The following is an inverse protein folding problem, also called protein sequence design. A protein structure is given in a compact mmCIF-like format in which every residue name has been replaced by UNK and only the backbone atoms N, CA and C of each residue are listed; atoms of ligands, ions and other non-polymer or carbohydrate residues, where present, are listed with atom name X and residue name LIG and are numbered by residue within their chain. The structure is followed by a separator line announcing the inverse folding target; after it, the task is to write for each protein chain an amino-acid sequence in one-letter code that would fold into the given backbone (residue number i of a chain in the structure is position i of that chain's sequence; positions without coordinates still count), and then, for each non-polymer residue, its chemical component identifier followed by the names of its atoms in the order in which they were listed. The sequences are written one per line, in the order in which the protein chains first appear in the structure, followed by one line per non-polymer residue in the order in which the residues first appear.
data_IF_239328877241
#
_entry.id   IF_239328877241
#
_cell.length_a   1.000
_cell.length_b   1.000
_cell.length_c   1.000
_cell.angle_alpha   90.00
_cell.angle_beta   90.00
_cell.angle_gamma   90.00
#
_symmetry.space_group_name_H-M   'P 1'
#
loop_
_entity.id
_entity.type
_entity.pdbx_description
1 polymer ?
#
# COMPACT_ATOMS: atom_id res chain seq x y z
N UNK A 1 22.96 -3.61 -7.41
CA UNK A 1 22.93 -4.13 -8.87
C UNK A 1 23.47 -3.87 -10.14
N UNK A 2 22.93 -3.97 -11.15
CA UNK A 2 23.60 -3.16 -12.28
C UNK A 2 22.09 -2.43 -12.35
N UNK A 3 22.40 -0.82 -12.01
CA UNK A 3 21.38 -0.13 -12.35
C UNK A 3 20.27 -0.44 -10.90
N UNK A 4 19.24 0.66 -10.75
CA UNK A 4 17.87 0.49 -10.17
C UNK A 4 17.06 0.45 -11.04
N UNK A 5 16.50 -1.02 -10.50
CA UNK A 5 14.92 -1.37 -11.09
C UNK A 5 13.69 -1.35 -10.33
N UNK A 6 13.71 0.16 -9.70
CA UNK A 6 12.44 0.26 -8.72
C UNK A 6 13.00 0.70 -7.58
N UNK A 7 14.23 -0.28 -6.88
CA UNK A 7 14.24 -0.66 -5.38
C UNK A 7 14.55 0.78 -5.16
N UNK A 8 14.99 1.69 -5.80
CA UNK A 8 15.64 2.97 -5.20
C UNK A 8 13.85 3.54 -4.27
N UNK A 9 12.87 3.41 -5.46
CA UNK A 9 11.69 4.16 -4.98
C UNK A 9 10.94 3.05 -3.99
N UNK A 10 10.96 1.94 -4.04
CA UNK A 10 10.45 0.53 -2.56
C UNK A 10 11.07 1.18 -1.56
N UNK A 11 12.43 1.31 -1.47
CA UNK A 11 13.33 1.23 -0.72
C UNK A 11 12.93 2.54 0.12
N UNK A 12 13.20 3.73 -0.17
CA UNK A 12 12.72 5.31 -0.14
C UNK A 12 10.84 5.14 0.57
N UNK A 13 9.80 4.49 -0.33
CA UNK A 13 8.86 4.33 0.30
C UNK A 13 8.60 3.06 1.95
N UNK A 14 9.45 2.15 1.69
CA UNK A 14 9.95 1.35 3.07
C UNK A 14 10.11 1.66 4.17
N UNK A 15 11.69 2.46 4.01
CA UNK A 15 12.15 2.92 5.10
C UNK A 15 12.04 4.25 5.71
N UNK A 16 10.94 5.23 4.88
CA UNK A 16 10.34 6.38 5.47
C UNK A 16 9.28 5.97 6.09
N UNK A 17 8.79 5.37 6.23
CA UNK A 17 7.11 4.61 6.48
C UNK A 17 7.49 3.81 7.86
N UNK A 18 8.77 3.00 7.52
CA UNK A 18 9.23 2.21 9.05
C UNK A 18 9.90 3.59 9.57
N UNK A 19 11.02 4.05 9.47
CA UNK A 19 11.10 5.38 10.62
C UNK A 19 9.75 6.48 11.32
N UNK A 20 8.66 6.58 10.69
CA UNK A 20 7.30 7.21 10.86
C UNK A 20 7.11 6.34 12.01
N UNK A 21 6.71 5.21 11.51
CA UNK A 21 6.01 3.77 12.55
C UNK A 21 6.99 4.03 13.40
N UNK A 22 7.75 3.76 13.74
CA UNK A 22 8.64 3.36 14.70
C UNK A 22 9.37 4.75 15.82
N UNK A 23 8.74 5.68 15.55
CA UNK A 23 8.68 6.53 16.09
C UNK A 23 9.66 7.20 16.92
N UNK A 24 11.38 6.86 15.99
CA UNK A 24 12.55 7.24 17.03
C UNK A 24 13.16 7.94 16.45
N UNK A 25 13.79 9.24 16.59
CA UNK A 25 14.64 9.88 16.27
C UNK A 25 15.57 10.26 15.13
N UNK A 26 16.13 8.80 16.26
CA UNK A 26 17.65 9.08 16.11
C UNK A 26 17.84 7.95 15.35
N UNK A 27 17.07 7.28 15.33
CA UNK A 27 17.36 5.84 14.23
C UNK A 27 16.52 6.62 12.51
N UNK A 28 15.56 7.52 12.45
CA UNK A 28 15.39 8.41 11.69
C UNK A 28 16.09 9.27 11.08
N UNK A 29 17.15 9.59 11.59
CA UNK A 29 18.23 10.41 11.12
C UNK A 29 19.12 9.37 10.44
N UNK A 30 19.27 8.36 11.27
CA UNK A 30 20.21 7.61 10.71
C UNK A 30 20.23 6.74 9.10
N UNK A 31 18.73 6.54 9.04
CA UNK A 31 17.88 6.56 7.46
C UNK A 31 18.01 7.51 7.10
N UNK A 32 17.60 8.36 7.36
CA UNK A 32 17.50 9.86 6.20
C UNK A 32 18.79 9.99 5.07
N UNK A 33 19.97 9.90 5.34
CA UNK A 33 20.48 9.67 4.52
C UNK A 33 20.59 8.78 3.02
N UNK A 34 19.53 7.50 3.50
CA UNK A 34 19.67 6.25 2.57
C UNK A 34 17.92 7.08 1.78
N UNK A 35 17.04 7.44 2.78
CA UNK A 35 15.80 8.21 1.90
C UNK A 35 15.94 8.75 1.05
N UNK A 36 16.96 9.95 1.63
CA UNK A 36 17.36 11.08 0.91
C UNK A 36 18.09 11.25 -0.84
N UNK A 37 18.91 10.38 -0.52
CA UNK A 37 19.44 9.38 -1.78
C UNK A 37 18.77 8.63 -2.95
N UNK A 38 17.93 8.11 -2.28
CA UNK A 38 16.82 7.24 -2.93
C UNK A 38 15.45 8.01 -3.84
N UNK A 39 15.30 9.06 -3.04
CA UNK A 39 14.31 9.90 -3.46
C UNK A 39 15.43 10.39 -5.09
N UNK A 40 16.36 11.24 -4.52
CA UNK A 40 17.01 12.49 -5.53
C UNK A 40 17.22 11.06 -6.51
N UNK A 41 18.08 10.10 -6.43
CA UNK A 41 18.07 8.79 -7.53
C UNK A 41 16.68 8.69 -8.70
N UNK A 42 15.40 8.39 -7.91
CA UNK A 42 14.12 8.53 -8.81
C UNK A 42 13.66 9.99 -9.32
N UNK A 43 14.31 11.23 -8.52
CA UNK A 43 14.00 12.42 -9.31
C UNK A 43 14.97 12.61 -10.90
N UNK A 44 16.33 11.74 -10.78
CA UNK A 44 17.13 12.16 -11.63
C UNK A 44 17.13 11.64 -12.60
N UNK A 45 16.07 10.49 -12.47
CA UNK A 45 15.39 9.53 -13.46
C UNK A 45 14.07 9.64 -14.15
N UNK A 46 13.12 10.54 -13.94
CA UNK A 46 12.08 11.01 -14.64
C UNK A 46 12.42 11.16 -15.88
N UNK A 47 11.85 10.57 -16.76
CA UNK A 47 11.75 10.49 -18.22
C UNK A 47 10.89 12.05 -18.50
N UNK A 48 10.54 12.35 -19.93
CA UNK A 48 10.36 13.39 -20.25
C UNK A 48 8.64 13.72 -19.83
N UNK A 49 8.35 12.52 -19.45
CA UNK A 49 6.57 12.31 -19.17
C UNK A 49 6.69 12.73 -17.40
N UNK A 50 7.71 12.61 -16.96
CA UNK A 50 7.57 13.04 -15.97
C UNK A 50 7.27 11.60 -14.82
N UNK A 51 7.58 10.82 -15.25
CA UNK A 51 7.30 9.09 -14.98
C UNK A 51 8.63 8.99 -14.28
N UNK A 52 9.05 7.83 -13.59
CA UNK A 52 10.15 7.55 -13.43
C UNK A 52 10.33 6.47 -14.24
N UNK A 53 11.73 6.39 -14.89
CA UNK A 53 12.62 5.17 -16.01
C UNK A 53 12.97 4.15 -15.18
N UNK A 54 12.33 3.08 -15.42
CA UNK A 54 13.00 1.87 -14.76
C UNK A 54 12.18 0.91 -15.68
N UNK A 55 13.10 0.07 -16.29
CA UNK A 55 13.36 -0.69 -17.39
C UNK A 55 12.89 -2.38 -16.35
N UNK A 56 13.06 -2.67 -15.56
CA UNK A 56 12.62 -3.89 -14.65
C UNK A 56 11.89 -3.38 -13.04
N UNK A 57 10.87 -4.85 -12.55
CA UNK A 57 10.29 -4.49 -11.03
C UNK A 57 11.03 -5.40 -10.49
N UNK A 58 10.51 -5.49 -9.05
CA UNK A 58 10.37 -6.75 -8.37
C UNK A 58 9.75 -8.13 -9.18
N UNK A 59 9.28 -8.30 -9.69
CA UNK A 59 9.52 -9.39 -10.76
C UNK A 59 10.53 -10.07 -11.68
N UNK A 60 12.06 -9.12 -11.72
CA UNK A 60 12.86 -9.73 -12.07
C UNK A 60 12.89 -9.79 -13.56
N UNK A 61 12.59 -9.31 -14.58
CA UNK A 61 12.08 -9.98 -15.74
C UNK A 61 11.50 -10.90 -16.21
N UNK A 62 10.23 -11.69 -15.10
CA UNK A 62 9.72 -12.58 -15.26
C UNK A 62 8.68 -11.80 -16.39
N UNK A 63 8.00 -10.55 -16.27
CA UNK A 63 6.85 -10.03 -17.34
C UNK A 63 7.79 -8.75 -17.70
N UNK A 64 7.39 -8.10 -19.24
CA UNK A 64 7.62 -6.84 -19.23
C UNK A 64 7.71 -5.84 -18.33
N UNK A 65 8.36 -5.19 -17.96
CA UNK A 65 8.20 -4.03 -17.59
C UNK A 65 8.50 -2.81 -17.78
N UNK A 66 8.59 -2.42 -19.28
CA UNK A 66 8.73 -1.32 -20.02
C UNK A 66 9.49 -0.64 -19.54
N UNK A 67 10.04 0.30 -20.07
CA UNK A 67 10.65 1.70 -19.77
C UNK A 67 11.31 2.64 -18.52
N UNK A 68 9.44 2.23 -18.34
CA UNK A 68 9.17 3.08 -17.26
C UNK A 68 7.74 2.12 -16.49
N UNK A 69 7.54 1.63 -15.69
CA UNK A 69 6.42 1.20 -14.47
C UNK A 69 5.55 1.60 -13.68
N UNK A 70 3.94 1.23 -13.73
CA UNK A 70 3.25 1.59 -12.90
C UNK A 70 3.76 1.88 -11.72
N UNK A 71 4.65 0.54 -10.75
CA UNK A 71 5.01 0.36 -9.91
C UNK A 71 6.00 0.95 -9.43
N UNK A 72 6.94 1.69 -9.75
CA UNK A 72 8.23 1.96 -9.27
C UNK A 72 7.77 3.93 -9.12
N UNK A 73 6.76 3.99 -10.31
CA UNK A 73 5.97 5.69 -10.27
C UNK A 73 5.41 5.79 -8.85
N UNK A 74 4.47 4.46 -8.78
CA UNK A 74 3.16 4.75 -8.18
C UNK A 74 4.24 5.05 -6.24
N UNK A 75 5.05 4.08 -5.76
CA UNK A 75 5.85 3.74 -4.66
C UNK A 75 6.55 5.33 -4.44
N UNK A 76 7.35 5.53 -5.61
CA UNK A 76 7.77 7.05 -5.30
C UNK A 76 7.10 8.02 -5.04
N UNK A 77 5.69 7.97 -5.34
CA UNK A 77 4.83 9.07 -5.22
C UNK A 77 4.40 8.98 -3.62
N UNK A 78 4.20 7.37 -3.16
CA UNK A 78 4.36 7.81 -1.52
C UNK A 78 4.83 7.89 -0.80
N UNK A 79 6.37 7.87 -1.23
CA UNK A 79 7.94 8.15 -0.91
C UNK A 79 7.64 9.82 -0.23
N UNK A 80 7.67 9.87 -1.61
CA UNK A 80 7.60 11.77 -1.31
C UNK A 80 7.38 12.15 -0.13
N UNK A 81 5.66 11.78 -0.11
CA UNK A 81 4.47 12.08 0.69
C UNK A 81 4.99 11.83 2.06
N UNK A 82 5.74 10.51 2.50
CA UNK A 82 5.95 9.86 3.57
C UNK A 82 7.26 10.77 3.99
N UNK A 83 8.11 10.68 3.16
CA UNK A 83 9.48 11.34 3.69
C UNK A 83 9.48 12.72 3.57
N UNK A 84 8.39 13.44 3.26
CA UNK A 84 7.91 14.87 3.49
C UNK A 84 7.53 15.05 4.43
N UNK A 85 6.33 13.90 5.50
CA UNK A 85 6.17 14.24 7.03
C UNK A 85 7.76 13.77 7.59
N UNK A 86 8.46 12.52 7.47
CA UNK A 86 9.82 12.34 7.90
C UNK A 86 10.28 13.44 8.32
N UNK A 87 10.86 13.96 6.95
CA UNK A 87 11.92 14.95 6.98
C UNK A 87 11.48 16.26 7.87
N UNK A 88 9.98 16.73 7.39
CA UNK A 88 9.76 17.85 8.45
C UNK A 88 9.97 18.03 10.15
N UNK A 89 9.71 16.66 10.46
CA UNK A 89 9.79 16.22 12.15
C UNK A 89 11.56 16.38 12.68
N UNK A 90 12.45 15.91 11.06
CA UNK A 90 13.70 15.98 11.56
C UNK A 90 14.34 17.52 11.17
N UNK A 91 13.90 18.70 10.39
CA UNK A 91 14.13 19.64 10.33
C UNK A 91 14.87 19.71 8.94
N UNK A 92 14.39 18.68 7.91
CA UNK A 92 15.32 18.73 7.26
C UNK A 92 14.32 19.41 5.59
N UNK A 93 14.87 19.96 4.78
CA UNK A 93 14.12 20.72 3.87
C UNK A 93 13.65 19.92 2.77
N UNK A 94 12.09 19.44 3.45
CA UNK A 94 11.22 18.60 2.57
C UNK A 94 10.28 19.64 1.21
N UNK A 95 10.18 20.92 1.49
CA UNK A 95 9.15 22.14 0.58
C UNK A 95 8.86 21.47 -0.55
N UNK A 96 10.03 20.89 -1.54
CA UNK A 96 9.83 20.70 -2.38
C UNK A 96 8.80 18.80 -2.53
N UNK A 97 8.78 17.97 -1.79
CA UNK A 97 8.12 16.87 -1.75
C UNK A 97 6.90 16.63 -2.26
N UNK A 98 6.35 17.87 -1.61
CA UNK A 98 4.34 17.36 -1.60
C UNK A 98 4.49 18.63 -3.48
N UNK A 99 4.92 18.91 -3.55
CA UNK A 99 5.23 19.67 -5.16
C UNK A 99 5.12 18.33 -6.03
N UNK A 100 6.32 17.48 -5.94
CA UNK A 100 6.78 16.61 -6.98
C UNK A 100 5.84 15.82 -6.65
N UNK A 101 4.95 15.44 -5.49
CA UNK A 101 4.20 14.69 -5.66
C UNK A 101 2.79 14.45 -6.07
N UNK A 102 2.39 15.81 -6.04
CA UNK A 102 0.82 16.19 -6.63
C UNK A 102 1.48 15.95 -8.37
N UNK A 103 2.85 16.34 -9.05
CA UNK A 103 3.14 16.82 -10.38
C UNK A 103 3.23 14.77 -10.95
N UNK A 104 3.92 13.96 -9.79
CA UNK A 104 4.34 12.89 -10.38
C UNK A 104 2.86 11.93 -10.22
N UNK A 105 1.77 12.53 -9.22
CA UNK A 105 0.73 11.53 -9.58
C UNK A 105 -0.19 11.72 -10.49
N UNK A 106 -0.14 13.40 -11.59
CA UNK A 106 -1.05 13.78 -12.30
C UNK A 106 -0.09 13.26 -13.67
N UNK A 107 1.15 13.15 -13.74
CA UNK A 107 1.86 12.65 -15.25
C UNK A 107 1.42 10.84 -14.42
N UNK A 108 1.17 10.09 -13.71
CA UNK A 108 1.12 8.90 -13.78
C UNK A 108 -0.06 8.56 -14.29
N UNK A 109 -1.05 9.21 -13.92
CA UNK A 109 -2.34 9.26 -14.42
C UNK A 109 -2.86 9.34 -16.29
N UNK A 110 -1.39 10.30 -16.69
CA UNK A 110 -1.47 10.73 -17.84
C UNK A 110 -0.64 9.53 -18.88
N UNK A 111 0.03 8.97 -18.41
CA UNK A 111 1.56 8.23 -18.96
C UNK A 111 0.74 7.02 -18.88
N UNK A 112 0.41 6.40 -17.55
CA UNK A 112 -0.36 4.83 -17.45
C UNK A 112 -1.58 4.58 -17.74
N UNK A 113 -2.62 6.04 -17.33
CA UNK A 113 -3.97 5.65 -17.68
C UNK A 113 -4.31 5.61 -19.05
N UNK A 114 -5.42 4.45 -18.96
CA UNK A 114 -5.66 4.07 -20.26
C UNK A 114 -6.90 2.95 -20.07
N UNK A 115 -7.11 2.41 -21.29
CA UNK A 115 -8.20 1.46 -21.59
C UNK A 115 -7.34 -0.40 -21.77
N UNK A 116 -7.36 -1.05 -20.82
CA UNK A 116 -6.48 -1.97 -20.93
C UNK A 116 -8.14 -3.74 -20.74
N UNK A 117 -8.30 -4.45 -21.72
CA UNK A 117 -8.74 -5.42 -21.69
C UNK A 117 -10.56 -4.88 -21.40
N UNK A 118 -10.92 -3.62 -22.11
CA UNK A 118 -12.30 -3.38 -21.72
C UNK A 118 -12.01 -1.99 -20.47
N UNK A 119 -11.49 -2.44 -19.51
CA UNK A 119 -11.28 -1.64 -18.14
C UNK A 119 -10.80 -0.63 -18.67
N UNK A 120 -11.18 1.14 -18.01
CA UNK A 120 -10.55 2.04 -17.95
C UNK A 120 -9.66 2.24 -17.12
N UNK A 121 -8.54 1.65 -16.85
CA UNK A 121 -7.66 1.81 -15.60
C UNK A 121 -6.32 2.02 -15.53
N UNK A 122 -5.42 1.36 -15.84
CA UNK A 122 -4.12 1.71 -16.05
C UNK A 122 -2.72 0.74 -16.66
N UNK A 123 -2.59 0.88 -17.88
CA UNK A 123 -1.21 0.36 -18.58
C UNK A 123 -0.37 -0.30 -17.71
N UNK A 124 0.31 -0.97 -17.18
CA UNK A 124 1.54 -1.17 -16.57
C UNK A 124 2.53 -0.53 -17.23
N UNK A 125 2.99 -0.52 -18.37
CA UNK A 125 4.14 0.50 -19.11
C UNK A 125 2.97 0.91 -20.20
N UNK A 126 4.05 1.99 -21.11
CA UNK A 126 3.37 2.23 -22.26
C UNK A 126 3.60 1.18 -23.27
N UNK A 127 2.14 1.02 -24.21
CA UNK A 127 2.30 0.18 -24.62
C UNK A 127 1.79 -1.48 -24.65
N UNK A 128 1.47 -1.39 -22.90
CA UNK A 128 0.34 -2.45 -22.31
C UNK A 128 -0.50 -2.65 -22.60
N UNK A 129 -1.20 -3.81 -23.24
CA UNK A 129 -2.17 -4.36 -23.50
C UNK A 129 -2.98 -5.24 -22.66
N UNK A 130 -2.31 -6.12 -21.62
CA UNK A 130 -2.87 -7.21 -21.05
C UNK A 130 -2.85 -6.99 -19.45
N UNK A 131 -3.65 -7.27 -18.59
CA UNK A 131 -4.12 -7.06 -17.45
C UNK A 131 -2.78 -7.58 -16.38
N UNK A 132 -2.60 -6.74 -15.22
CA UNK A 132 -1.77 -7.15 -14.40
C UNK A 132 -1.62 -6.59 -13.22
N UNK A 133 -1.75 -7.52 -12.39
CA UNK A 133 -2.06 -7.33 -10.95
C UNK A 133 -1.44 -6.19 -10.21
N UNK A 134 -0.20 -5.69 -10.60
CA UNK A 134 0.21 -4.23 -10.21
C UNK A 134 -0.21 -3.07 -10.17
N UNK A 135 -1.71 -3.45 -11.23
CA UNK A 135 -2.33 -1.93 -10.92
C UNK A 135 -3.51 -1.65 -10.12
N UNK A 136 -3.07 -2.40 -8.95
CA UNK A 136 -3.57 -2.75 -7.36
C UNK A 136 -2.66 -1.44 -6.67
N UNK A 137 -1.25 -0.56 -7.02
CA UNK A 137 -0.39 -0.12 -6.08
C UNK A 137 -0.83 1.57 -6.40
N UNK A 138 -1.15 2.17 -7.09
CA UNK A 138 -1.97 3.32 -7.18
C UNK A 138 -3.30 3.23 -6.10
N UNK A 139 -3.51 1.93 -5.97
CA UNK A 139 -4.78 2.28 -4.87
C UNK A 139 -4.33 2.21 -3.39
N UNK A 140 -3.43 1.43 -3.32
CA UNK A 140 -2.23 1.19 -2.49
C UNK A 140 -1.98 2.33 -1.94
N UNK A 141 -1.62 3.26 -2.55
CA UNK A 141 -0.61 4.43 -2.30
C UNK A 141 -1.44 5.75 -1.99
N UNK A 142 -2.73 5.60 -2.47
CA UNK A 142 -3.81 6.73 -2.48
C UNK A 142 -4.27 7.54 -4.03
N UNK A 143 -3.82 6.69 -4.82
CA UNK A 143 -4.23 7.01 -6.10
C UNK A 143 -5.31 7.03 -6.37
N UNK A 144 -6.36 7.34 -6.53
CA UNK A 144 -7.78 6.50 -6.65
C UNK A 144 -8.69 7.35 -7.67
N UNK A 145 -7.62 7.87 -9.64
CA UNK A 145 -8.16 8.88 -10.24
C UNK A 145 -9.40 7.64 -10.92
N UNK A 146 -9.11 6.67 -10.75
CA UNK A 146 -9.34 5.44 -11.55
C UNK A 146 -9.80 4.00 -11.18
N UNK A 147 -10.22 4.42 -9.70
CA UNK A 147 -10.06 3.40 -8.49
C UNK A 147 -11.70 2.21 -8.94
N UNK A 148 -12.50 2.72 -9.58
CA UNK A 148 -13.45 1.85 -9.75
C UNK A 148 -13.52 0.86 -10.97
N UNK A 149 -13.26 1.58 -11.86
CA UNK A 149 -12.45 0.54 -13.16
C UNK A 149 -11.35 -0.42 -12.86
N UNK A 150 -10.41 -0.02 -11.78
CA UNK A 150 -8.94 -1.09 -11.76
C UNK A 150 -9.28 -1.88 -10.65
N UNK A 151 -10.56 -1.94 -9.66
CA UNK A 151 -11.05 -2.85 -8.41
C UNK A 151 -11.92 -3.62 -9.37
N UNK A 152 -12.84 -3.44 -11.02
CA UNK A 152 -12.90 -4.01 -11.27
C UNK A 152 -12.51 -5.16 -11.56
N UNK A 153 -11.41 -4.54 -12.69
CA UNK A 153 -10.30 -4.92 -13.24
C UNK A 153 -9.55 -6.12 -12.56
N UNK A 154 -9.00 -5.83 -11.07
CA UNK A 154 -8.31 -6.55 -10.34
C UNK A 154 -9.32 -7.97 -10.08
N UNK A 155 -11.00 -7.65 -9.54
CA UNK A 155 -11.60 -8.58 -9.18
C UNK A 155 -12.51 -9.60 -10.39
N UNK A 156 -12.08 -9.09 -11.72
CA UNK A 156 -12.67 -9.42 -12.95
C UNK A 156 -12.49 -11.31 -12.54
N UNK A 157 -12.95 -12.06 -13.43
CA UNK A 157 -12.31 -13.47 -14.13
C UNK A 157 -10.62 -13.80 -15.02
N UNK A 158 -10.43 -12.39 -15.70
CA UNK A 158 -9.09 -11.98 -15.95
C UNK A 158 -7.94 -12.47 -15.04
N UNK A 159 -8.33 -11.74 -13.70
CA UNK A 159 -7.02 -11.42 -12.76
C UNK A 159 -7.36 -12.56 -11.34
N UNK A 160 -9.04 -12.65 -11.23
CA UNK A 160 -9.07 -12.91 -9.62
C UNK A 160 -9.42 -14.93 -9.71
N UNK A 161 -9.00 -15.51 -9.29
CA UNK A 161 -9.43 -16.94 -9.35
C UNK A 161 -9.22 -17.25 -7.67
N UNK A 162 -9.49 -18.85 -7.96
CA UNK A 162 -9.63 -19.48 -6.26
C UNK A 162 -8.29 -19.55 -5.48
N UNK A 163 -7.04 -18.84 -5.97
CA UNK A 163 -5.84 -19.00 -5.18
C UNK A 163 -5.60 -17.60 -5.02
N UNK A 164 -6.50 -16.47 -5.18
CA UNK A 164 -6.10 -15.13 -5.67
C UNK A 164 -5.26 -14.35 -6.56
N UNK A 165 -5.16 -13.11 -6.95
CA UNK A 165 -4.52 -12.58 -8.13
C UNK A 165 -3.59 -13.27 -8.98
N UNK A 166 -3.70 -13.32 -10.01
CA UNK A 166 -3.05 -13.77 -11.23
C UNK A 166 -2.32 -12.32 -11.45
N UNK A 167 -0.49 -12.98 -11.35
CA UNK A 167 0.83 -11.80 -11.73
C UNK A 167 -0.07 -11.46 -12.92
N UNK A 168 -0.33 -12.05 -14.42
CA UNK A 168 -0.78 -11.09 -15.33
C UNK A 168 -2.03 -11.94 -15.66
N UNK A 169 -3.11 -11.84 -16.56
CA UNK A 169 -3.94 -11.35 -17.29
C UNK A 169 -3.46 -13.40 -18.09
N UNK A 170 -3.71 -14.28 -18.38
CA UNK A 170 -3.72 -14.92 -19.23
C UNK A 170 -2.01 -16.30 -18.44
N UNK A 171 -1.77 -15.77 -17.82
CA UNK A 171 -0.74 -16.76 -16.76
C UNK A 171 -1.32 -17.64 -15.86
N UNK A 172 -0.16 -18.19 -15.45
CA UNK A 172 -0.73 -19.45 -14.25
C UNK A 172 0.06 -18.96 -13.04
N UNK A 173 0.63 -18.07 -13.05
CA UNK A 173 1.07 -17.60 -11.68
C UNK A 173 0.40 -16.37 -10.58
N UNK A 174 0.11 -17.31 -9.45
CA UNK A 174 -0.56 -16.32 -8.41
C UNK A 174 1.05 -15.64 -7.52
N UNK A 175 0.51 -14.54 -7.23
CA UNK A 175 1.56 -13.97 -6.20
C UNK A 175 0.86 -13.26 -5.05
N UNK A 176 1.45 -13.71 -3.70
CA UNK A 176 0.53 -13.42 -2.52
C UNK A 176 0.88 -11.91 -2.24
N UNK A 177 1.65 -11.20 -3.04
CA UNK A 177 2.00 -10.32 -2.91
C UNK A 177 1.35 -9.37 -3.49
N UNK A 178 1.03 -9.81 -4.90
CA UNK A 178 -0.37 -8.74 -5.58
C UNK A 178 -1.57 -8.61 -4.85
N UNK A 179 -2.27 -9.75 -4.20
CA UNK A 179 -3.45 -9.94 -3.90
C UNK A 179 -3.56 -9.21 -2.64
N UNK A 180 -2.07 -9.50 -1.06
CA UNK A 180 -2.41 -8.46 -0.03
C UNK A 180 -1.91 -6.85 -0.63
N UNK A 181 -1.23 -6.55 -1.57
CA UNK A 181 -1.47 -4.75 -1.98
C UNK A 181 -3.24 -4.62 -2.66
N UNK A 182 -3.55 -5.75 -3.03
CA UNK A 182 -4.71 -5.08 -3.54
C UNK A 182 -5.63 -5.13 -3.01
N UNK A 183 -5.69 -5.98 -1.61
CA UNK A 183 -6.62 -6.09 -1.02
C UNK A 183 -6.74 -5.11 0.12
N UNK A 184 -5.53 -4.16 0.58
CA UNK A 184 -5.11 -2.96 1.21
C UNK A 184 -5.34 -2.22 0.53
N UNK A 185 -5.32 -2.24 -1.14
CA UNK A 185 -5.79 -0.66 -1.83
C UNK A 185 -7.10 -0.80 -1.77
N UNK A 186 -7.58 -1.92 -1.97
CA UNK A 186 -9.58 -1.45 -2.10
C UNK A 186 -9.92 -1.31 -0.80
N UNK A 187 -9.71 -1.67 0.50
CA UNK A 187 -9.87 -0.68 1.93
C UNK A 187 -9.72 0.38 1.71
N UNK A 188 -8.40 0.75 1.16
CA UNK A 188 -8.11 2.22 1.16
C UNK A 188 -8.74 2.98 0.48
N UNK A 189 -9.44 2.56 -0.55
CA UNK A 189 -10.63 2.95 -1.81
C UNK A 189 -12.17 3.03 -0.83
N UNK A 190 -12.16 2.39 0.18
CA UNK A 190 -13.72 2.07 0.94
C UNK A 190 -14.72 1.45 0.47
N UNK A 191 -14.09 0.36 -0.50
CA UNK A 191 -14.76 -0.70 -0.80
C UNK A 191 -14.87 -2.21 0.48
N UNK A 192 -15.53 -1.71 1.89
CA UNK A 192 -15.19 -2.53 2.83
C UNK A 192 -15.57 -3.80 2.59
N UNK A 193 -16.84 -4.03 2.12
CA UNK A 193 -17.68 -5.22 1.97
C UNK A 193 -16.74 -6.34 1.18
N UNK A 194 -16.50 -5.20 0.28
CA UNK A 194 -15.85 -6.22 -1.26
C UNK A 194 -14.62 -6.34 -0.64
N UNK A 195 -13.25 -5.60 -0.53
CA UNK A 195 -11.81 -6.44 0.88
C UNK A 195 -12.13 -7.41 1.46
N UNK A 196 -13.23 -7.05 2.70
CA UNK A 196 -13.73 -8.12 3.76
C UNK A 196 -14.00 -9.63 3.13
N UNK A 197 -14.96 -9.60 1.82
CA UNK A 197 -15.09 -10.88 1.34
C UNK A 197 -13.82 -11.72 0.58
N UNK A 198 -13.04 -11.04 0.15
CA UNK A 198 -12.15 -11.26 -0.65
C UNK A 198 -11.12 -11.61 0.23
N UNK A 199 -10.93 -11.18 1.50
CA UNK A 199 -9.77 -11.45 2.57
C UNK A 199 -9.95 -12.55 3.28
N UNK A 200 -11.37 -12.64 3.30
CA UNK A 200 -12.14 -14.24 3.81
C UNK A 200 -11.82 -15.23 2.80
N UNK A 201 -12.36 -15.14 1.99
CA UNK A 201 -12.01 -16.34 0.76
C UNK A 201 -10.23 -16.83 0.47
N UNK A 202 -9.75 -15.34 0.55
CA UNK A 202 -8.17 -15.60 0.50
C UNK A 202 -7.64 -16.47 1.73
N UNK A 203 -7.81 -15.96 2.67
CA UNK A 203 -7.53 -16.69 4.17
C UNK A 203 -7.90 -17.99 4.10
N UNK A 204 -9.23 -17.79 4.10
CA UNK A 204 -9.56 -20.05 3.64
C UNK A 204 -9.24 -20.48 3.20
N UNK A 205 -9.01 -20.29 2.09
CA UNK A 205 -7.95 -20.87 0.69
C UNK A 205 -6.52 -20.99 1.02
N UNK A 206 -6.04 -19.91 1.19
CA UNK A 206 -4.24 -20.08 1.37
C UNK A 206 -3.74 -20.20 2.11
N UNK A 207 -4.66 -19.63 3.62
CA UNK A 207 -3.74 -19.97 5.28
C UNK A 207 -4.42 -21.02 6.17
N UNK A 208 -5.24 -21.13 5.70
CA UNK A 208 -6.56 -22.27 6.60
C UNK A 208 -6.65 -23.61 5.50
N UNK A 209 -6.52 -23.52 4.94
CA UNK A 209 -6.34 -25.31 3.77
C UNK A 209 -5.68 -26.24 4.39
N UNK A 210 -4.86 -26.97 3.14
CA UNK A 210 -4.09 -28.02 3.32
C UNK A 210 -2.67 -27.26 2.57
N UNK A 211 -2.75 -26.17 2.53
CA UNK A 211 -1.34 -25.01 2.65
C UNK A 211 -0.84 -24.62 4.02
N UNK A 212 0.66 -24.07 3.60
CA UNK A 212 0.79 -23.63 4.84
C UNK A 212 0.35 -22.50 5.10
N UNK A 213 0.45 -22.25 7.02
CA UNK A 213 -0.32 -21.49 7.33
C UNK A 213 0.39 -20.01 7.37
N UNK A 214 0.67 -19.59 6.26
CA UNK A 214 1.36 -18.25 5.97
C UNK A 214 1.02 -17.48 4.55
N UNK A 215 1.30 -16.52 4.29
CA UNK A 215 1.08 -15.89 2.93
C UNK A 215 2.72 -16.64 2.19
N UNK A 216 3.03 -16.72 0.84
CA UNK A 216 4.33 -17.13 0.37
C UNK A 216 4.40 -16.19 -0.86
N UNK A 217 5.66 -16.34 -1.65
CA UNK A 217 5.95 -15.38 -2.78
C UNK A 217 4.89 -15.78 -3.83
N UNK A 218 5.26 -16.89 -4.42
CA UNK A 218 4.43 -17.18 -5.36
C UNK A 218 3.92 -18.48 -5.25
N UNK A 219 3.03 -18.82 -6.59
CA UNK A 219 1.77 -20.08 -6.51
C UNK A 219 1.61 -21.02 -7.96
N UNK A 220 1.71 -21.64 -8.41
CA UNK A 220 2.13 -22.75 -7.97
C UNK A 220 3.84 -23.01 -7.71
N UNK A 221 4.68 -21.78 -8.51
CA UNK A 221 5.98 -22.11 -8.88
C UNK A 221 6.58 -22.77 -7.48
N UNK A 222 7.45 -23.92 -8.18
CA UNK A 222 7.98 -25.13 -6.98
C UNK A 222 8.98 -24.38 -6.14
N UNK A 223 8.92 -24.85 -4.83
CA UNK A 223 9.65 -25.04 -3.64
C UNK A 223 9.18 -23.61 -3.01
N UNK A 224 8.19 -23.53 -2.37
CA UNK A 224 7.78 -22.54 -1.81
C UNK A 224 7.97 -22.23 -0.62
N UNK A 225 8.79 -20.68 -1.02
CA UNK A 225 9.60 -19.88 0.30
C UNK A 225 8.45 -19.37 1.40
N UNK A 226 8.55 -19.69 2.40
CA UNK A 226 8.26 -18.34 3.60
C UNK A 226 9.05 -17.39 3.05
N UNK A 227 8.64 -15.83 2.95
CA UNK A 227 8.69 -14.90 2.63
C UNK A 227 8.47 -14.25 3.74
N UNK A 228 8.88 -13.62 4.80
CA UNK A 228 8.43 -12.75 5.85
C UNK A 228 7.66 -11.15 5.34
N UNK A 229 8.14 -10.95 4.37
CA UNK A 229 7.52 -9.56 3.72
C UNK A 229 6.27 -10.24 3.42
N UNK A 230 5.60 -11.21 2.89
CA UNK A 230 4.51 -11.47 1.83
C UNK A 230 3.37 -11.61 3.76
N UNK A 231 3.71 -12.03 4.73
CA UNK A 231 3.37 -12.19 6.07
C UNK A 231 3.07 -10.65 6.89
N UNK A 232 4.21 -9.80 6.32
CA UNK A 232 3.97 -8.57 6.89
C UNK A 232 2.77 -7.84 6.69
N UNK A 233 3.17 -7.76 4.88
CA UNK A 233 1.70 -7.69 4.06
C UNK A 233 0.51 -8.19 4.63
N UNK A 234 0.12 -9.11 4.79
CA UNK A 234 -1.09 -9.73 5.30
C UNK A 234 -1.14 -8.77 6.68
N UNK A 235 -0.87 -8.51 7.54
CA UNK A 235 -0.84 -7.80 8.99
C UNK A 235 -1.18 -6.27 8.46
N UNK A 236 -0.67 -5.93 7.19
CA UNK A 236 -0.44 -4.33 6.94
C UNK A 236 -2.45 -4.29 5.71
N UNK A 237 -2.83 -5.17 5.52
CA UNK A 237 -4.21 -5.01 5.43
C UNK A 237 -5.73 -4.86 6.15
N UNK A 238 -4.91 -5.28 7.68
CA UNK A 238 -5.15 -5.08 8.94
C UNK A 238 -4.92 -3.78 9.26
N UNK A 239 -4.10 -3.48 9.77
CA UNK A 239 -3.11 -2.19 10.15
C UNK A 239 -3.67 -0.99 9.05
N UNK A 240 -3.45 -1.04 7.94
CA UNK A 240 -3.10 0.24 6.76
C UNK A 240 -4.72 0.02 6.17
N UNK A 241 -4.86 -1.08 5.76
CA UNK A 241 -6.56 -1.04 4.92
C UNK A 241 -7.43 -1.17 5.92
N UNK A 242 -7.73 -1.74 6.87
CA UNK A 242 -9.07 -2.15 7.56
C UNK A 242 -9.50 -0.90 8.18
N UNK A 243 -7.95 -0.86 9.28
CA UNK A 243 -7.59 0.05 10.43
C UNK A 243 -7.58 1.60 9.56
N UNK A 244 -6.98 1.42 9.02
CA UNK A 244 -5.96 2.69 7.70
C UNK A 244 -5.00 3.62 8.30
N UNK A 245 -4.82 3.00 9.21
CA UNK A 245 -3.81 3.40 9.74
C UNK A 245 -2.68 4.03 8.85
N UNK A 246 -2.26 5.41 8.66
CA UNK A 246 -1.21 6.21 7.97
C UNK A 246 -0.32 7.30 8.62
N UNK A 247 1.03 6.69 9.01
CA UNK A 247 2.27 7.36 10.04
C UNK A 247 1.92 8.96 9.31
N UNK A 248 2.15 10.06 10.04
CA UNK A 248 2.31 11.50 9.49
C UNK A 248 3.12 12.36 10.75
N UNK A 249 4.01 11.46 11.47
CA UNK A 249 5.37 12.12 11.75
C UNK A 249 5.40 10.81 12.87
N UNK A 250 7.19 11.22 13.25
CA UNK A 250 7.13 10.17 14.80
C UNK A 250 6.53 10.03 15.75
N UNK A 251 5.39 11.01 15.94
CA UNK A 251 4.64 10.39 17.14
C UNK A 251 3.47 11.07 16.67
N UNK A 252 2.68 10.94 14.85
CA UNK A 252 1.17 11.10 14.76
C UNK A 252 0.83 10.32 13.45
N UNK A 253 -0.17 9.55 13.53
CA UNK A 253 -0.94 9.11 12.31
C UNK A 253 -2.37 9.65 12.07
N UNK A 254 -2.56 9.60 10.77
CA UNK A 254 -4.27 9.25 11.02
C UNK A 254 -4.48 7.82 10.73
N UNK A 255 -6.24 7.83 11.16
CA UNK A 255 -6.60 6.33 10.43
C UNK A 255 -7.87 6.76 10.18
N UNK A 256 -8.53 5.62 9.29
CA UNK A 256 -9.49 5.52 8.81
C UNK A 256 -10.56 4.01 8.65
N UNK A 257 -11.44 3.86 9.94
CA UNK A 257 -11.54 2.34 10.60
C UNK A 257 -12.22 2.28 9.42
N UNK A 258 -12.19 0.76 8.80
CA UNK A 258 -13.43 0.62 8.14
C UNK A 258 -14.01 -1.10 8.54
N UNK A 259 -15.13 -0.90 9.27
CA UNK A 259 -15.51 -1.81 10.21
C UNK A 259 -16.41 -2.77 9.09
N UNK A 260 -16.58 -3.42 8.65
CA UNK A 260 -17.86 -4.46 7.88
C UNK A 260 -19.30 -4.53 8.62
N UNK A 261 -20.32 -4.47 7.68
CA UNK A 261 -21.44 -4.06 7.83
C UNK A 261 -21.61 -5.23 9.04
N UNK A 262 -21.26 -6.65 8.95
CA UNK A 262 -21.57 -8.11 9.43
C UNK A 262 -21.03 -7.86 11.56
N UNK A 263 -19.91 -6.72 11.49
CA UNK A 263 -19.04 -6.64 12.77
C UNK A 263 -19.58 -5.65 13.73
N UNK A 264 -20.20 -6.04 14.71
CA UNK A 264 -19.99 -4.59 15.86
C UNK A 264 -19.16 -4.42 16.19
N UNK A 265 -17.92 -4.65 16.49
CA UNK A 265 -16.72 -4.03 16.53
C UNK A 265 -15.89 -4.64 16.04
N UNK A 266 -14.12 -3.90 15.98
CA UNK A 266 -12.81 -4.37 15.69
C UNK A 266 -12.05 -3.69 16.52
N UNK A 267 -11.13 -4.28 17.03
CA UNK A 267 -10.34 -3.99 17.99
C UNK A 267 -8.76 -4.31 17.78
N UNK A 268 -7.86 -3.43 17.81
CA UNK A 268 -6.69 -3.38 17.70
C UNK A 268 -5.62 -2.94 18.98
N UNK A 269 -5.09 -4.26 19.34
CA UNK A 269 -4.73 -4.31 21.17
C UNK A 269 -2.93 -4.38 21.20
N UNK A 270 -2.33 -3.80 21.87
CA UNK A 270 -0.79 -3.30 21.97
C UNK A 270 -0.37 -3.75 20.53
N UNK A 271 -0.83 -2.35 20.26
CA UNK A 271 -0.20 -1.77 18.52
C UNK A 271 1.49 -0.86 19.13
N UNK A 272 2.34 -1.63 19.05
CA UNK A 272 4.05 -0.63 19.17
C UNK A 272 4.41 -0.43 17.85
N UNK A 273 4.08 1.37 18.01
CA UNK A 273 4.34 2.66 17.21
C UNK A 273 4.58 3.79 17.31
N UNK A 274 4.86 4.27 16.80
CA UNK A 274 5.58 6.52 17.24
C UNK A 274 6.06 6.11 18.78
N UNK A 275 6.78 4.98 18.88
CA UNK A 275 7.42 5.40 20.49
C UNK A 275 6.56 5.26 21.30
N UNK A 276 5.27 4.16 21.22
CA UNK A 276 4.45 3.95 21.94
C UNK A 276 3.82 2.88 21.86
N UNK A 277 2.98 2.11 22.89
CA UNK A 277 2.23 1.15 23.34
C UNK A 277 0.79 1.62 23.12
N UNK A 278 -0.33 1.02 22.45
CA UNK A 278 -1.53 1.73 22.66
C UNK A 278 -2.50 0.88 21.78
N UNK A 279 -3.74 0.99 22.22
CA UNK A 279 -4.63 0.36 21.29
C UNK A 279 -5.66 1.25 20.75
N UNK A 280 -6.68 0.68 19.40
CA UNK A 280 -7.47 1.22 18.80
C UNK A 280 -8.61 0.00 18.99
N UNK A 281 -10.16 0.66 19.51
CA UNK A 281 -11.42 0.47 19.74
C UNK A 281 -12.37 1.33 18.79
N UNK A 282 -12.86 0.35 17.73
CA UNK A 282 -13.42 0.32 17.00
C UNK A 282 -15.38 0.04 16.99
N UNK A 283 -16.00 0.51 17.73
CA UNK A 283 -17.55 -0.09 17.83
C UNK A 283 -18.90 0.63 16.99
N UNK A 284 -19.89 -0.08 16.51
CA UNK A 284 -20.92 0.29 15.59
C UNK A 284 -21.90 1.25 16.59
N UNK A 285 -22.11 2.04 16.21
CA UNK A 285 -23.21 2.58 16.85
C UNK A 285 -24.30 2.92 15.94
N UNK A 286 -25.52 2.68 15.51
CA UNK A 286 -26.36 2.64 14.85
C UNK A 286 -25.43 3.11 13.16
N UNK A 287 -25.55 4.18 12.54
CA UNK A 287 -25.14 4.74 11.59
C UNK A 287 -23.70 5.47 11.72
N UNK A 288 -22.98 5.19 12.97
CA UNK A 288 -21.81 5.85 13.29
C UNK A 288 -21.49 4.49 13.74
N UNK A 289 -19.23 4.96 14.06
CA UNK A 289 -18.56 4.13 14.49
C UNK A 289 -18.47 5.50 15.95
N UNK A 290 -18.22 4.29 17.17
CA UNK A 290 -17.68 5.19 18.33
C UNK A 290 -16.04 4.81 18.54
N UNK A 291 -15.07 5.21 18.01
CA UNK A 291 -13.96 5.43 17.54
C UNK A 291 -12.95 5.70 19.76
N UNK A 292 -11.97 4.84 19.96
CA UNK A 292 -11.53 5.18 20.87
C UNK A 292 -9.82 4.81 20.52
N UNK A 293 -8.55 5.60 21.46
CA UNK A 293 -7.15 5.38 21.06
C UNK A 293 -6.82 5.79 22.35
N UNK A 294 -6.24 4.56 22.53
CA UNK A 294 -6.32 4.13 24.65
C UNK A 294 -4.71 4.30 25.06
N UNK A 295 -3.74 4.79 25.54
CA UNK A 295 -2.46 3.86 25.17
C UNK A 295 -2.14 4.97 27.08
N UNK A 296 -1.31 3.92 27.52
CA UNK A 296 -0.87 3.56 29.11
C UNK A 296 -2.00 3.66 29.65
N UNK A 297 -3.35 2.90 29.46
CA UNK A 297 -4.16 3.20 30.35
C UNK A 297 -4.86 4.20 30.20
N UNK A 298 -4.68 5.39 29.20
CA UNK A 298 -5.38 6.40 29.15
C UNK A 298 -5.95 6.91 27.91
N UNK A 299 -7.55 7.35 27.41
CA UNK A 299 -7.96 7.28 26.96
C UNK A 299 -7.64 8.60 25.97
N UNK A 300 -6.71 8.83 25.36
CA UNK A 300 -5.98 9.69 24.29
C UNK A 300 -6.67 10.42 23.28
N UNK A 301 -7.85 9.81 22.65
CA UNK A 301 -8.53 9.87 21.74
C UNK A 301 -10.30 9.43 21.72
N UNK A 302 -11.89 10.11 21.99
CA UNK A 302 -13.03 9.26 21.87
C UNK A 302 -13.73 9.96 20.93
N UNK A 303 -14.32 9.46 20.15
CA UNK A 303 -15.29 10.22 19.39
C UNK A 303 -16.19 9.29 18.52
N UNK A 304 -17.06 9.76 17.89
CA UNK A 304 -18.11 9.62 17.23
C UNK A 304 -17.97 9.80 15.99
N UNK A 305 -18.09 9.38 14.73
CA UNK A 305 -17.52 9.59 13.29
C UNK A 305 -18.08 8.76 12.77
N UNK A 306 -18.35 9.20 11.21
CA UNK A 306 -19.11 8.11 9.94
C UNK A 306 -17.97 6.97 9.61
N UNK A 307 -18.46 5.98 9.13
CA UNK A 307 -17.22 5.18 8.09
C UNK A 307 -16.55 5.95 7.25
N UNK A 308 -15.11 5.80 7.19
CA UNK A 308 -14.59 6.61 5.98
C UNK A 308 -13.56 7.86 6.98
N UNK A 309 -14.38 8.30 7.81
CA UNK A 309 -14.05 9.66 8.21
C UNK A 309 -12.32 9.48 8.58
N UNK A 310 -11.79 10.46 8.53
CA UNK A 310 -10.15 10.39 9.08
C UNK A 310 -9.79 11.26 10.54
N UNK A 311 -9.61 10.01 11.34
CA UNK A 311 -8.95 10.75 12.65
C UNK A 311 -7.59 10.51 12.71
N UNK A 312 -6.84 11.97 13.64
CA UNK A 312 -5.69 12.36 13.56
C UNK A 312 -5.37 12.28 14.99
N UNK A 313 -4.79 11.93 15.20
CA UNK A 313 -3.76 11.12 16.45
C UNK A 313 -2.78 11.71 16.57
N UNK A 314 -2.30 12.57 17.34
CA UNK A 314 -0.81 12.81 18.36
C UNK A 314 -0.66 12.64 19.48
N UNK A 315 0.29 11.46 19.45
CA UNK A 315 0.99 11.24 21.09
C UNK A 315 1.76 12.52 21.69
#
# INVERSE_FOLDING_TARGET
GAGDRGDAAMVAYGASRYALSKGDKAEAEKLWPLIEWCLEYCRRNLNESGVVASDADELENRFPAGKANLCTSSLYYDALISAGYLGKDLGKPVAAYARQATALKKNIDRYFGGTVEGFDTYKYYEGNDVLRSWICIPLTVGIQDRKDATIQALFSPRLWTENGLLTQAGSETFWDRSTLYALRGVYACGETEKATDYLRFYSSQRLLGEHVPYAIEAWPEGNQRHLSAESGLYCRIITEGMFGIRPTGLNSFVFTPRLPQEWDHMNLRKICAFNQVFDIEVKRLGDQLQVAVIADGKTISNRKIKEGENIRIKF
#
